data_IF_461610430128
#
_entry.id   IF_461610430128
#
_cell.length_a   1.000
_cell.length_b   1.000
_cell.length_c   1.000
_cell.angle_alpha   90.00
_cell.angle_beta   90.00
_cell.angle_gamma   90.00
#
_symmetry.space_group_name_H-M   'P 1'
#
loop_
_entity.id
_entity.type
_entity.pdbx_description
1 polymer ?
#
# COMPACT_ATOMS: atom_id res chain seq x y z
N UNK A 1 -4.32 -2.59 14.12
CA UNK A 1 -4.28 -4.86 14.16
C UNK A 1 -4.20 -4.82 12.69
N UNK A 2 -4.02 -5.55 12.06
CA UNK A 2 -4.12 -6.08 10.81
C UNK A 2 -4.98 -7.44 10.93
N UNK A 3 -5.80 -7.75 10.76
CA UNK A 3 -6.78 -8.72 10.51
C UNK A 3 -6.77 -9.43 9.05
N UNK A 4 -6.68 -10.87 8.92
CA UNK A 4 -7.25 -11.44 7.76
C UNK A 4 -8.94 -10.78 7.30
N UNK A 5 -9.00 -11.24 6.08
CA UNK A 5 -10.25 -10.49 5.65
C UNK A 5 -11.62 -11.10 6.12
N UNK A 6 -11.41 -12.51 6.15
CA UNK A 6 -12.18 -13.14 6.58
C UNK A 6 -12.34 -13.64 8.56
N UNK A 7 -11.20 -13.18 9.45
CA UNK A 7 -11.01 -13.31 10.39
C UNK A 7 -11.02 -12.29 11.04
N UNK A 8 -12.09 -11.20 10.95
CA UNK A 8 -11.76 -9.95 12.27
C UNK A 8 -12.65 -10.83 13.24
N UNK A 9 -12.10 -10.70 14.50
CA UNK A 9 -13.05 -11.06 15.77
C UNK A 9 -13.53 -9.77 16.34
N UNK A 10 -13.43 -8.35 15.41
CA UNK A 10 -14.36 -7.48 16.17
C UNK A 10 -15.69 -7.07 15.58
N UNK A 11 -15.81 -7.82 14.12
CA UNK A 11 -17.00 -7.92 12.90
C UNK A 11 -18.19 -8.63 14.07
N UNK A 12 -17.84 -9.61 15.00
CA UNK A 12 -18.82 -10.25 15.44
C UNK A 12 -19.41 -9.70 16.79
N UNK A 13 -18.44 -8.36 17.41
CA UNK A 13 -18.70 -7.75 18.88
C UNK A 13 -19.88 -7.04 18.69
N UNK A 14 -21.01 -7.71 19.46
CA UNK A 14 -22.62 -6.63 19.59
C UNK A 14 -22.31 -5.41 20.07
N UNK A 15 -21.17 -5.03 21.43
CA UNK A 15 -21.23 -3.63 22.07
C UNK A 15 -19.83 -3.18 22.51
N UNK A 16 -19.70 -1.93 23.11
CA UNK A 16 -18.68 -1.86 23.87
C UNK A 16 -18.07 -2.53 24.73
N UNK A 17 -18.92 -3.28 25.64
CA UNK A 17 -18.37 -4.05 26.83
C UNK A 17 -17.85 -5.14 26.03
N UNK A 18 -18.34 -5.83 24.78
CA UNK A 18 -17.78 -6.73 23.96
C UNK A 18 -16.31 -6.10 23.76
N UNK A 19 -16.13 -5.35 23.02
CA UNK A 19 -14.78 -5.07 22.79
C UNK A 19 -14.12 -4.64 23.53
N UNK A 20 -14.23 -3.91 24.57
CA UNK A 20 -13.37 -3.53 25.83
C UNK A 20 -12.86 -5.11 26.44
N UNK A 21 -13.77 -5.99 26.81
CA UNK A 21 -13.04 -7.59 27.35
C UNK A 21 -12.90 -8.64 26.54
N UNK A 22 -12.57 -8.10 25.21
CA UNK A 22 -11.66 -8.43 23.55
C UNK A 22 -10.44 -8.20 24.12
N UNK A 23 -10.01 -6.65 23.74
CA UNK A 23 -8.81 -5.58 24.73
C UNK A 23 -8.35 -6.41 25.74
N UNK A 24 -9.60 -6.44 26.82
CA UNK A 24 -9.04 -6.63 28.42
C UNK A 24 -8.00 -8.60 27.86
N UNK A 25 -8.82 -9.40 27.94
CA UNK A 25 -8.22 -10.75 27.30
C UNK A 25 -6.93 -10.70 26.38
N UNK A 26 -6.91 -10.36 24.66
CA UNK A 26 -6.35 -10.14 23.79
C UNK A 26 -5.15 -9.58 23.46
N UNK A 27 -5.11 -8.20 24.82
CA UNK A 27 -4.45 -7.58 24.93
C UNK A 27 -4.31 -6.07 26.00
N UNK A 28 -4.13 -6.60 27.21
CA UNK A 28 -4.59 -6.09 28.58
C UNK A 28 -3.78 -4.79 28.89
N UNK A 29 -2.62 -4.60 27.99
CA UNK A 29 -1.67 -3.52 28.35
C UNK A 29 -2.21 -2.52 27.47
N UNK A 30 -3.37 -2.68 26.57
CA UNK A 30 -3.99 -0.96 26.05
C UNK A 30 -5.51 -1.18 26.73
N UNK A 31 -5.95 -1.79 27.98
CA UNK A 31 -7.44 -1.64 28.18
C UNK A 31 -7.57 -0.23 29.14
N UNK A 32 -6.19 -0.06 29.95
CA UNK A 32 -5.97 1.42 30.48
C UNK A 32 -6.24 2.37 29.49
N UNK A 33 -6.15 2.60 28.34
CA UNK A 33 -6.16 3.69 27.44
C UNK A 33 -7.38 3.37 26.69
N UNK A 34 -8.08 2.44 26.74
CA UNK A 34 -9.35 2.69 25.92
C UNK A 34 -10.28 3.07 27.04
N UNK A 35 -11.57 3.92 26.33
CA UNK A 35 -12.31 4.21 26.57
C UNK A 35 -13.78 3.70 26.28
N UNK A 36 -14.77 3.66 26.59
CA UNK A 36 -16.45 2.95 26.28
C UNK A 36 -16.54 3.96 25.27
N UNK A 37 -16.12 5.42 24.91
CA UNK A 37 -16.16 5.89 23.74
C UNK A 37 -15.50 5.30 22.63
N UNK A 38 -13.94 5.43 22.49
CA UNK A 38 -13.40 4.42 22.29
C UNK A 38 -13.90 3.21 21.36
N UNK A 39 -14.39 2.21 23.04
CA UNK A 39 -14.56 0.71 22.23
C UNK A 39 -15.85 0.97 21.34
N UNK A 40 -16.99 2.09 21.90
CA UNK A 40 -18.36 2.00 20.47
C UNK A 40 -17.61 2.77 19.33
N UNK A 41 -16.86 3.88 19.35
CA UNK A 41 -16.24 3.84 17.89
C UNK A 41 -15.64 2.79 17.33
N UNK A 42 -14.62 2.19 17.63
CA UNK A 42 -14.53 0.83 17.11
C UNK A 42 -15.27 0.11 16.71
N UNK A 43 -16.56 -0.57 17.44
CA UNK A 43 -17.67 -1.28 17.12
C UNK A 43 -18.49 -0.82 15.95
N UNK A 44 -18.46 0.74 15.45
CA UNK A 44 -18.91 1.31 14.60
C UNK A 44 -18.30 1.42 13.12
N UNK A 45 -16.93 1.46 13.22
CA UNK A 45 -16.09 1.47 12.42
C UNK A 45 -16.18 0.59 11.30
N UNK A 46 -16.81 0.57 9.71
CA UNK A 46 -16.34 -0.45 9.04
C UNK A 46 -14.83 -0.71 8.91
N UNK A 47 -14.83 -2.45 8.69
CA UNK A 47 -13.60 -2.80 8.47
C UNK A 47 -13.22 -2.32 6.98
N UNK A 48 -11.88 -1.44 7.00
CA UNK A 48 -11.05 -1.73 6.01
C UNK A 48 -10.36 -2.83 4.88
N UNK A 49 -10.51 -2.58 3.39
CA UNK A 49 -10.21 -3.54 3.05
C UNK A 49 -8.69 -3.73 2.62
N UNK A 50 -8.14 -4.69 2.52
CA UNK A 50 -6.60 -3.91 1.96
C UNK A 50 -6.22 -4.61 0.52
N UNK A 51 -6.08 -3.24 -0.70
CA UNK A 51 -5.83 -4.25 -1.87
C UNK A 51 -4.41 -4.20 -2.40
N UNK A 52 -4.15 -5.19 -3.11
CA UNK A 52 -2.77 -5.13 -3.68
C UNK A 52 -3.05 -4.92 -5.33
N UNK A 53 -2.33 -3.60 -5.95
CA UNK A 53 -2.01 -3.37 -7.35
C UNK A 53 -0.70 -3.83 -7.46
N UNK A 54 -0.40 -4.52 -8.99
CA UNK A 54 0.60 -4.77 -9.64
C UNK A 54 0.15 -3.99 -11.13
N UNK A 55 1.53 -3.09 -11.54
CA UNK A 55 1.37 -3.02 -12.45
C UNK A 55 3.09 -2.95 -13.20
N UNK A 56 3.27 -3.19 -14.43
CA UNK A 56 4.80 -3.60 -14.87
C UNK A 56 5.35 -2.45 -15.91
N UNK A 57 4.29 -1.14 -15.94
CA UNK A 57 4.46 -0.18 -16.36
C UNK A 57 3.66 1.56 -15.96
N UNK A 58 4.66 1.81 -16.16
CA UNK A 58 4.25 2.92 -14.78
C UNK A 58 4.25 4.11 -16.25
N UNK A 59 3.89 4.43 -17.31
CA UNK A 59 4.03 5.44 -18.23
C UNK A 59 3.81 5.18 -19.65
N UNK A 60 2.41 5.92 -19.99
CA UNK A 60 1.91 5.33 -21.31
C UNK A 60 2.10 6.75 -22.37
N UNK A 61 3.00 6.93 -23.62
CA UNK A 61 2.17 7.50 -24.25
C UNK A 61 1.13 7.29 -25.30
N UNK A 62 0.14 8.55 -25.67
CA UNK A 62 -0.90 8.17 -26.49
C UNK A 62 -0.88 9.25 -27.68
N UNK A 63 -1.01 8.44 -28.77
CA UNK A 63 -1.02 9.48 -29.84
C UNK A 63 -0.24 9.01 -31.11
N UNK A 64 0.02 9.52 -32.03
CA UNK A 64 1.31 9.68 -33.44
C UNK A 64 2.41 10.40 -32.57
N UNK A 65 3.81 10.21 -33.14
CA UNK A 65 5.09 10.59 -32.85
C UNK A 65 5.09 11.90 -33.05
N UNK A 66 4.27 12.56 -32.53
CA UNK A 66 3.71 14.87 -32.96
C UNK A 66 4.31 15.07 -31.37
N UNK A 67 4.82 16.71 -31.59
CA UNK A 67 4.46 17.39 -30.19
C UNK A 67 3.38 17.58 -29.98
N UNK A 68 2.03 17.17 -30.23
CA UNK A 68 1.24 16.83 -29.32
C UNK A 68 0.68 15.77 -28.83
N UNK A 69 1.57 14.54 -28.44
CA UNK A 69 1.55 13.28 -28.10
C UNK A 69 1.09 13.80 -26.92
N UNK A 70 -0.09 13.25 -26.07
CA UNK A 70 -0.11 13.04 -25.13
C UNK A 70 0.49 11.86 -23.85
N UNK A 71 1.23 12.31 -22.36
CA UNK A 71 1.20 11.69 -21.98
C UNK A 71 1.12 11.00 -20.64
N UNK A 72 0.97 9.60 -20.10
CA UNK A 72 0.37 9.61 -18.76
C UNK A 72 1.58 9.21 -18.37
N UNK A 73 1.66 9.72 -16.78
CA UNK A 73 2.28 8.55 -15.33
C UNK A 73 1.65 8.54 -14.37
N UNK A 74 1.56 7.29 -13.84
CA UNK A 74 1.00 6.35 -13.12
C UNK A 74 2.19 6.59 -11.75
N UNK A 75 1.94 6.67 -10.64
CA UNK A 75 2.89 6.94 -9.30
C UNK A 75 2.08 6.50 -8.27
N UNK A 76 3.15 5.98 -7.13
CA UNK A 76 2.19 6.17 -5.43
C UNK A 76 1.27 4.88 -5.52
N UNK A 77 0.15 4.92 -4.88
CA UNK A 77 -0.62 3.72 -4.71
C UNK A 77 -1.43 2.93 -6.16
N UNK A 78 -1.41 4.14 -7.38
CA UNK A 78 -2.08 4.08 -8.50
C UNK A 78 -1.30 2.55 -9.41
N UNK A 79 0.09 2.52 -8.56
CA UNK A 79 1.13 1.61 -9.43
C UNK A 79 1.65 0.56 -8.25
N UNK A 80 1.60 0.78 -7.35
CA UNK A 80 2.09 -0.09 -6.11
C UNK A 80 1.40 -0.18 -4.89
N UNK A 81 -0.04 -0.31 -4.84
CA UNK A 81 -0.62 -0.61 -3.47
C UNK A 81 -0.29 -1.94 -3.15
N UNK A 82 0.25 -1.94 -1.83
CA UNK A 82 0.73 -2.73 -1.27
C UNK A 82 0.37 -3.02 0.43
N UNK A 83 0.42 -3.81 0.94
CA UNK A 83 0.28 -4.00 2.08
C UNK A 83 0.77 -3.01 3.58
N UNK A 84 -0.17 -2.59 4.29
CA UNK A 84 0.43 -1.43 4.98
C UNK A 84 1.61 -2.28 6.30
N UNK A 85 1.74 -3.22 6.35
CA UNK A 85 2.63 -3.99 7.17
C UNK A 85 3.99 -3.74 7.49
N UNK A 86 4.37 -2.94 6.57
CA UNK A 86 5.82 -2.08 6.57
C UNK A 86 6.06 -0.95 6.88
N UNK A 87 4.61 -0.47 6.50
CA UNK A 87 4.63 1.37 6.45
C UNK A 87 5.51 2.13 5.80
N UNK A 88 5.25 1.17 4.21
CA UNK A 88 6.37 2.21 3.70
C UNK A 88 5.14 2.58 1.93
N UNK A 89 4.01 2.33 2.55
CA UNK A 89 3.57 3.24 1.03
C UNK A 89 3.09 4.77 0.92
N UNK A 90 3.38 5.37 1.89
CA UNK A 90 3.51 7.00 1.64
C UNK A 90 5.13 7.43 1.44
N UNK A 91 5.65 6.76 2.08
CA UNK A 91 7.53 7.05 1.42
C UNK A 91 7.66 6.90 0.40
N UNK A 92 7.19 5.64 -0.04
CA UNK A 92 7.23 5.41 -1.28
C UNK A 92 7.01 6.01 -2.54
N UNK A 93 5.32 6.07 -2.51
CA UNK A 93 5.01 7.54 -3.16
C UNK A 93 5.30 9.11 -3.14
N UNK A 94 6.17 9.29 -2.10
CA UNK A 94 6.67 10.33 -1.99
C UNK A 94 8.04 10.35 -3.16
N UNK A 95 9.01 9.57 -2.54
CA UNK A 95 10.07 8.76 -3.47
C UNK A 95 9.81 9.22 -4.67
N UNK A 96 8.60 8.48 -5.14
CA UNK A 96 8.07 8.48 -6.55
C UNK A 96 8.07 10.21 -7.73
N UNK A 97 7.51 10.96 -6.44
CA UNK A 97 7.54 12.18 -6.97
C UNK A 97 9.03 13.01 -6.94
N UNK A 98 9.72 12.76 -6.04
CA UNK A 98 11.27 13.09 -5.98
C UNK A 98 12.13 13.15 -6.96
N UNK A 99 11.78 11.51 -7.30
CA UNK A 99 12.81 11.08 -8.21
C UNK A 99 12.37 11.32 -9.96
N UNK A 100 11.40 11.19 -9.62
CA UNK A 100 10.15 12.35 -10.93
C UNK A 100 10.41 13.43 -11.44
N UNK A 101 11.01 14.51 -10.91
CA UNK A 101 11.08 15.96 -10.26
C UNK A 101 12.46 15.54 -10.42
N UNK A 102 13.14 14.98 -9.80
CA UNK A 102 14.83 15.02 -10.85
C UNK A 102 15.16 14.60 -11.63
N UNK A 103 14.30 13.81 -12.60
CA UNK A 103 14.57 13.53 -13.94
C UNK A 103 13.82 14.56 -14.78
N UNK A 104 12.98 15.55 -14.59
CA UNK A 104 12.26 16.66 -15.30
C UNK A 104 13.65 18.22 -15.07
N UNK A 105 13.85 17.86 -13.79
CA UNK A 105 15.38 19.33 -14.21
C UNK A 105 16.62 18.26 -14.90
N UNK A 106 17.29 17.16 -14.60
CA UNK A 106 17.83 16.60 -15.46
C UNK A 106 18.05 16.81 -16.79
N UNK A 107 16.59 16.50 -17.43
CA UNK A 107 15.94 16.57 -18.86
C UNK A 107 15.85 17.61 -19.32
N UNK A 108 15.40 18.49 -18.54
CA UNK A 108 15.33 19.88 -19.18
C UNK A 108 13.53 19.88 -19.56
N UNK A 109 12.63 19.09 -18.52
CA UNK A 109 10.99 19.13 -19.04
C UNK A 109 10.82 18.20 -20.58
N UNK A 110 11.76 17.28 -20.76
CA UNK A 110 11.99 16.65 -21.79
C UNK A 110 10.79 15.21 -21.42
N UNK A 111 9.69 15.19 -21.27
CA UNK A 111 9.19 13.85 -20.50
C UNK A 111 9.38 12.46 -21.56
N UNK A 112 9.84 12.76 -22.86
CA UNK A 112 10.32 11.64 -23.94
C UNK A 112 11.36 11.28 -23.31
N UNK A 113 11.83 11.71 -22.85
CA UNK A 113 13.48 11.08 -21.79
C UNK A 113 12.86 11.09 -20.28
N UNK A 114 12.33 11.59 -19.78
CA UNK A 114 12.10 11.28 -18.23
C UNK A 114 11.10 9.99 -17.52
N UNK A 115 10.63 10.13 -18.57
CA UNK A 115 9.04 8.39 -18.33
C UNK A 115 9.82 7.37 -18.77
N UNK A 116 10.32 7.20 -19.49
CA UNK A 116 11.35 5.96 -19.85
C UNK A 116 12.04 5.82 -18.70
N UNK A 117 12.99 6.93 -18.31
CA UNK A 117 13.77 6.64 -17.31
C UNK A 117 13.36 6.65 -15.82
N UNK A 118 12.40 6.91 -15.31
CA UNK A 118 11.34 6.92 -14.44
C UNK A 118 10.94 5.54 -14.20
N UNK A 119 10.44 5.36 -15.14
CA UNK A 119 10.18 3.42 -15.09
C UNK A 119 11.23 2.76 -14.99
N UNK A 120 12.13 2.65 -15.77
CA UNK A 120 13.36 2.06 -15.39
C UNK A 120 13.87 1.18 -13.92
N UNK A 121 14.05 3.14 -13.53
CA UNK A 121 14.32 3.26 -11.75
C UNK A 121 13.42 3.13 -10.59
N UNK A 122 12.23 3.14 -10.85
CA UNK A 122 11.18 2.88 -9.73
C UNK A 122 10.49 1.50 -9.67
N UNK A 123 10.09 0.81 -11.15
CA UNK A 123 9.73 0.18 -11.44
C UNK A 123 10.23 -0.99 -10.29
N UNK A 124 11.10 -1.87 -10.39
CA UNK A 124 12.34 -2.96 -10.03
C UNK A 124 12.35 -2.54 -7.71
N UNK A 125 11.92 -0.99 -7.88
CA UNK A 125 11.74 -1.29 -6.21
C UNK A 125 10.15 -1.01 -5.59
N UNK A 126 9.18 -0.62 -6.89
CA UNK A 126 7.74 -0.74 -6.77
C UNK A 126 7.69 -2.25 -6.67
N UNK A 127 7.94 -3.63 -7.04
CA UNK A 127 8.23 -4.99 -7.10
C UNK A 127 8.83 -5.24 -5.49
N UNK A 128 9.77 -4.36 -5.43
CA UNK A 128 10.97 -4.96 -4.21
C UNK A 128 9.65 -5.01 -2.91
N UNK A 129 8.76 -3.63 -3.21
CA UNK A 129 8.20 -3.53 -1.51
C UNK A 129 7.40 -4.01 -1.86
N UNK A 130 6.44 -4.65 -2.95
CA UNK A 130 5.71 -5.15 -2.48
C UNK A 130 5.66 -7.12 -2.36
N UNK A 131 6.86 -7.33 -2.76
CA UNK A 131 7.35 -8.46 -2.05
C UNK A 131 7.90 -8.79 -0.91
N UNK A 132 8.31 -7.31 -0.10
CA UNK A 132 8.59 -7.29 1.25
C UNK A 132 7.45 -7.16 1.75
N UNK A 133 6.20 -6.47 1.50
CA UNK A 133 5.32 -6.34 2.58
C UNK A 133 4.50 -7.74 2.39
N UNK A 134 4.23 -8.86 1.34
CA UNK A 134 4.38 -9.52 1.25
C UNK A 134 4.77 -11.35 2.07
N UNK A 135 6.17 -10.93 2.31
CA UNK A 135 7.17 -11.14 2.73
C UNK A 135 6.78 -11.00 4.48
N UNK A 136 6.75 -10.02 4.92
CA UNK A 136 6.07 -9.61 5.94
C UNK A 136 4.65 -9.91 6.95
N UNK A 137 4.01 -9.95 6.03
CA UNK A 137 3.01 -10.98 6.31
C UNK A 137 3.16 -12.64 6.57
N UNK A 138 3.66 -12.77 6.06
CA UNK A 138 3.73 -14.51 5.98
C UNK A 138 4.47 -14.70 7.74
N UNK A 139 4.81 -13.79 8.20
CA UNK A 139 5.28 -14.10 9.70
C UNK A 139 4.28 -14.43 10.51
N UNK A 140 3.47 -13.50 10.70
CA UNK A 140 2.00 -14.10 11.16
C UNK A 140 1.14 -14.96 11.02
N UNK A 141 1.19 -15.71 9.66
CA UNK A 141 0.57 -17.35 9.48
C UNK A 141 1.08 -17.59 8.20
N UNK A 142 2.31 -18.57 8.25
CA UNK A 142 2.74 -19.18 6.91
C UNK A 142 3.30 -19.01 5.32
N UNK A 143 4.51 -18.93 5.43
CA UNK A 143 4.87 -18.88 4.54
C UNK A 143 4.40 -19.63 3.33
N UNK A 144 3.96 -18.87 2.27
CA UNK A 144 3.85 -18.97 1.10
C UNK A 144 4.45 -18.60 0.09
N UNK A 145 6.01 -19.30 -0.44
CA UNK A 145 6.61 -19.35 -2.13
C UNK A 145 5.33 -19.82 -2.90
N UNK A 146 5.11 -19.03 -3.53
CA UNK A 146 4.14 -19.48 -4.94
C UNK A 146 5.41 -19.24 -5.71
N UNK A 147 6.19 -20.28 -6.68
CA UNK A 147 6.98 -20.45 -7.44
C UNK A 147 6.80 -19.69 -8.44
N UNK A 148 7.67 -19.08 -9.59
CA UNK A 148 7.70 -18.43 -10.51
C UNK A 148 7.11 -19.51 -11.79
N UNK A 149 6.58 -19.40 -12.52
CA UNK A 149 6.33 -19.61 -13.80
C UNK A 149 6.43 -18.92 -15.04
N UNK A 150 7.41 -18.99 -15.60
CA UNK A 150 7.51 -17.30 -16.62
C UNK A 150 6.67 -17.61 -18.00
#
# INVERSE_FOLDING_TARGET
>A
MLFPHHKNPLAGLANADAVRNFFQEKCPALDPFMTLEDAEALQQRPVSKVLTVKCDRMHVAVGEASPSENRILLIGDAVHAFSPSIGQGCNASLQDVQVFAQLLDQYQDRWEHALPEFTAQRLPEAHALRDLSYCSKADGAGVYFSPHVG
#
